data_IF_483476818503
#
_entry.id   IF_483476818503
#
_cell.length_a   1.000
_cell.length_b   1.000
_cell.length_c   1.000
_cell.angle_alpha   90.00
_cell.angle_beta   90.00
_cell.angle_gamma   90.00
#
_symmetry.space_group_name_H-M   'P 1'
#
loop_
_entity.id
_entity.type
_entity.pdbx_description
1 polymer ?
#
# COMPACT_ATOMS: atom_id res chain seq x y z
N UNK A 1 -15.05 -0.33 -15.17
CA UNK A 1 -14.21 -0.21 -14.17
C UNK A 1 -13.03 0.22 -14.30
N UNK A 2 -12.27 1.36 -12.98
CA UNK A 2 -11.50 2.16 -12.63
C UNK A 2 -10.66 0.71 -12.28
N UNK A 3 -9.47 0.39 -12.77
CA UNK A 3 -7.82 -0.73 -12.20
C UNK A 3 -7.57 0.49 -11.53
N UNK A 4 -7.39 0.69 -10.17
CA UNK A 4 -6.94 1.60 -9.67
C UNK A 4 -5.01 0.96 -9.57
N UNK A 5 -4.17 1.85 -9.30
CA UNK A 5 -2.93 1.18 -9.23
C UNK A 5 -2.32 0.18 -7.79
N UNK A 6 -1.92 -0.97 -7.67
CA UNK A 6 -1.14 -1.58 -7.29
C UNK A 6 -0.72 -1.20 -6.50
N UNK A 7 -0.78 -0.15 -5.36
CA UNK A 7 0.24 0.77 -4.45
C UNK A 7 1.22 -0.59 -3.56
N UNK A 8 0.40 -1.04 -3.24
CA UNK A 8 1.41 -2.63 -2.31
C UNK A 8 2.48 -3.29 -2.89
N UNK A 9 2.12 -3.37 -4.20
CA UNK A 9 2.95 -3.87 -5.46
C UNK A 9 4.19 -3.25 -5.58
N UNK A 10 3.92 -1.95 -6.19
CA UNK A 10 4.92 -1.10 -6.24
C UNK A 10 5.88 -0.74 -5.27
N UNK A 11 5.87 -0.40 -4.06
CA UNK A 11 6.22 -0.80 -2.49
C UNK A 11 7.05 -1.96 -2.79
N UNK A 12 6.37 -3.13 -2.74
CA UNK A 12 7.51 -4.27 -2.85
C UNK A 12 8.65 -4.46 -4.03
N UNK A 13 8.00 -3.78 -5.42
CA UNK A 13 9.13 -3.84 -5.97
C UNK A 13 10.31 -2.50 -6.02
N UNK A 14 10.06 -1.72 -5.42
CA UNK A 14 11.13 -0.61 -4.68
C UNK A 14 11.61 -1.09 -3.97
N UNK A 15 11.00 -1.90 -2.97
CA UNK A 15 12.20 -2.56 -1.76
C UNK A 15 13.37 -3.91 -2.36
N UNK A 16 12.68 -4.17 -3.57
CA UNK A 16 13.66 -5.06 -4.31
C UNK A 16 14.30 -4.40 -5.40
N UNK A 17 14.71 -3.27 -5.09
CA UNK A 17 15.53 -2.25 -5.95
C UNK A 17 14.99 -1.79 -7.37
N UNK A 18 13.92 -2.43 -7.86
CA UNK A 18 13.55 -2.10 -9.20
C UNK A 18 12.56 -0.21 -9.33
N UNK A 19 13.49 0.35 -10.35
CA UNK A 19 13.29 1.51 -11.12
C UNK A 19 11.94 1.52 -11.05
N UNK A 20 11.17 3.17 -11.31
CA UNK A 20 10.15 3.43 -11.31
C UNK A 20 9.47 2.86 -13.17
N UNK A 21 11.13 2.95 -13.63
CA UNK A 21 10.63 2.32 -15.48
C UNK A 21 10.42 1.29 -15.71
N UNK A 22 11.11 0.28 -15.19
CA UNK A 22 11.05 -1.10 -14.70
C UNK A 22 9.59 -1.83 -14.36
N UNK A 23 8.98 -1.07 -13.08
CA UNK A 23 7.64 -1.07 -13.02
C UNK A 23 6.92 -0.90 -13.66
N UNK A 24 6.65 0.27 -14.31
CA UNK A 24 5.50 0.72 -15.09
C UNK A 24 5.33 -0.24 -16.47
N UNK A 25 6.52 -0.43 -17.03
CA UNK A 25 6.47 -1.56 -18.35
C UNK A 25 6.47 -2.59 -17.76
N UNK A 26 7.19 -3.44 -16.92
CA UNK A 26 7.21 -4.94 -16.56
C UNK A 26 5.71 -5.20 -15.88
N UNK A 27 4.50 -4.13 -15.29
CA UNK A 27 3.82 -4.87 -14.68
C UNK A 27 2.32 -3.97 -15.50
N UNK A 28 2.89 -3.17 -16.76
CA UNK A 28 1.54 -2.59 -17.24
C UNK A 28 1.00 -1.29 -16.59
N UNK A 29 1.66 -0.31 -16.17
CA UNK A 29 0.88 -0.01 -15.00
C UNK A 29 1.59 1.55 -15.65
N UNK A 30 0.58 2.64 -15.40
CA UNK A 30 1.16 3.81 -15.86
C UNK A 30 2.43 4.71 -15.16
N UNK A 31 3.29 5.17 -15.75
CA UNK A 31 4.54 5.44 -15.16
C UNK A 31 4.10 6.69 -14.42
N UNK A 32 3.19 7.45 -14.58
CA UNK A 32 2.81 8.91 -13.78
C UNK A 32 2.53 8.24 -12.39
N UNK A 33 1.14 7.09 -12.47
CA UNK A 33 0.98 6.57 -11.30
C UNK A 33 2.15 6.06 -10.47
N UNK A 34 2.96 4.82 -11.12
CA UNK A 34 3.95 4.92 -10.47
C UNK A 34 4.84 5.81 -9.63
N UNK A 35 5.01 6.93 -10.20
CA UNK A 35 6.02 8.18 -9.55
C UNK A 35 5.10 8.66 -8.42
N UNK A 36 3.70 9.06 -8.73
CA UNK A 36 2.50 9.29 -7.50
C UNK A 36 2.88 8.35 -6.12
N UNK A 37 3.15 6.95 -6.51
CA UNK A 37 3.16 6.08 -5.13
C UNK A 37 4.69 6.41 -4.37
N UNK A 38 6.07 6.16 -5.67
CA UNK A 38 7.00 6.92 -5.00
C UNK A 38 7.24 8.04 -4.07
N UNK A 39 6.20 9.11 -4.62
CA UNK A 39 6.73 10.46 -4.16
C UNK A 39 5.68 10.61 -2.83
N UNK A 40 4.79 10.15 -3.08
CA UNK A 40 4.28 9.67 -1.83
C UNK A 40 4.81 8.78 -0.79
N UNK A 41 5.03 7.82 -1.23
CA UNK A 41 6.31 6.64 -0.20
C UNK A 41 7.24 7.63 0.70
N UNK A 42 8.21 8.37 -0.24
CA UNK A 42 9.08 9.54 0.20
C UNK A 42 8.03 10.19 1.17
N UNK A 43 7.45 10.92 0.42
CA UNK A 43 6.66 12.19 1.39
C UNK A 43 6.46 11.42 2.73
N UNK A 44 6.28 10.18 3.06
CA UNK A 44 5.34 9.43 4.45
C UNK A 44 6.44 8.68 5.10
N UNK A 45 7.18 8.72 4.34
CA UNK A 45 8.32 7.91 5.19
C UNK A 45 7.83 6.06 4.83
N UNK A 46 6.88 5.54 3.84
CA UNK A 46 6.72 4.15 4.00
C UNK A 46 7.54 3.34 3.32
N UNK A 47 7.73 2.83 3.59
CA UNK A 47 8.20 1.70 3.01
C UNK A 47 7.52 0.39 2.97
N UNK A 48 7.92 -0.75 1.85
CA UNK A 48 7.42 -1.53 1.73
C UNK A 48 7.16 -2.81 3.27
N UNK A 49 8.29 -2.61 4.09
CA UNK A 49 8.30 -3.30 5.49
C UNK A 49 6.98 -2.63 6.14
N UNK A 50 6.78 -1.50 6.30
CA UNK A 50 5.55 -1.08 7.16
C UNK A 50 4.41 -1.70 6.89
N UNK A 51 4.19 -1.92 5.09
CA UNK A 51 2.86 -2.33 5.07
C UNK A 51 2.91 -3.91 4.45
N UNK A 52 3.51 -4.45 5.08
CA UNK A 52 3.90 -6.06 4.45
C UNK A 52 2.51 -6.53 5.07
N UNK A 53 2.05 -6.32 6.10
CA UNK A 53 0.80 -6.65 6.66
C UNK A 53 -0.90 -6.15 6.45
N UNK A 54 -0.48 -5.16 5.71
CA UNK A 54 -1.31 -4.47 5.80
C UNK A 54 -2.15 -4.63 4.48
N UNK A 55 -3.67 -4.42 3.90
CA UNK A 55 -4.23 -4.81 2.78
C UNK A 55 -4.14 -3.72 1.62
N UNK A 56 -4.18 -3.91 0.49
CA UNK A 56 -3.66 -3.48 -0.48
C UNK A 56 -4.81 -1.67 -0.54
N UNK A 57 -5.77 -1.65 -0.24
CA UNK A 57 -6.64 -0.54 -0.34
C UNK A 57 -6.40 0.05 0.97
N UNK A 58 -5.39 -0.47 2.30
CA UNK A 58 -5.39 0.69 3.11
C UNK A 58 -3.92 0.85 2.62
N UNK A 59 -3.20 0.26 2.31
CA UNK A 59 -1.72 0.86 1.72
C UNK A 59 -2.19 2.26 0.52
N UNK A 60 -3.16 1.86 -0.10
CA UNK A 60 -3.40 3.29 -1.17
C UNK A 60 -4.03 4.12 -0.41
N UNK A 61 -4.87 4.12 0.39
CA UNK A 61 -5.65 5.03 1.01
C UNK A 61 -4.64 6.20 2.15
N UNK A 62 -3.47 4.79 3.12
CA UNK A 62 -2.47 5.66 3.34
C UNK A 62 -1.70 6.57 2.55
N UNK A 63 -1.04 6.55 1.30
CA UNK A 63 -0.18 7.23 0.23
C UNK A 63 -0.92 8.16 -0.40
N UNK A 64 -2.42 7.92 -0.42
CA UNK A 64 -3.05 8.88 -1.08
C UNK A 64 -4.79 9.24 -0.20
N UNK A 65 -4.41 9.73 1.04
CA UNK A 65 -5.25 10.12 1.91
C UNK A 65 -6.42 11.19 1.27
N UNK A 66 -7.63 10.75 1.37
CA UNK A 66 -8.69 12.02 0.71
C UNK A 66 -9.33 11.33 -0.82
N UNK A 67 -8.55 10.36 -1.38
CA UNK A 67 -8.91 9.61 -2.55
C UNK A 67 -9.43 8.29 -2.55
N UNK A 68 -9.81 7.88 -1.39
CA UNK A 68 -10.14 6.80 -0.65
C UNK A 68 -11.60 7.05 -0.13
N UNK A 69 -12.32 7.94 -0.16
CA UNK A 69 -13.79 7.68 0.67
C UNK A 69 -14.95 6.69 -0.16
N UNK A 70 -14.20 5.60 -1.38
CA UNK A 70 -15.57 5.33 -1.97
C UNK A 70 -14.89 4.01 -1.94
N UNK A 71 -15.60 2.92 -0.97
CA UNK A 71 -15.87 1.63 -0.56
C UNK A 71 -14.77 0.68 -0.34
N UNK A 72 -14.33 0.44 1.05
CA UNK A 72 -14.35 -0.83 1.66
C UNK A 72 -13.44 -0.64 2.94
N UNK A 73 -14.59 -0.15 3.89
CA UNK A 73 -14.40 -0.82 5.63
C UNK A 73 -15.34 -1.96 5.30
N UNK A 74 -14.30 -2.97 5.35
CA UNK A 74 -14.67 -4.31 5.41
C UNK A 74 -13.48 -4.83 6.47
N UNK A 75 -13.73 -5.45 7.69
CA UNK A 75 -13.47 -6.14 8.29
C UNK A 75 -11.82 -6.50 8.46
N UNK A 76 -11.10 -5.91 9.42
CA UNK A 76 -10.83 -7.27 10.41
C UNK A 76 -10.42 -6.23 12.01
N UNK A 77 -10.92 -6.46 13.06
CA UNK A 77 -10.48 -6.02 14.02
C UNK A 77 -10.04 -7.51 14.83
N UNK A 78 -8.31 -7.10 14.55
CA UNK A 78 -7.94 -8.26 15.37
C UNK A 78 -7.55 -7.56 16.92
N UNK A 79 -8.60 -8.28 17.55
CA UNK A 79 -8.88 -8.68 19.13
C UNK A 79 -7.21 -8.58 20.01
N UNK A 80 -6.53 -7.60 20.31
CA UNK A 80 -5.67 -7.97 21.18
C UNK A 80 -5.67 -8.97 21.57
N UNK A 81 -4.44 -9.98 21.98
CA UNK A 81 -4.94 -11.30 23.09
C UNK A 81 -4.49 -10.41 24.21
N UNK A 82 -5.59 -10.66 25.66
CA UNK A 82 -5.42 -10.32 26.88
C UNK A 82 -4.75 -11.68 27.46
N UNK A 83 -3.89 -11.51 28.06
CA UNK A 83 -3.12 -12.28 28.65
C UNK A 83 -3.71 -12.60 30.16
N UNK A 84 -3.96 -13.84 30.28
CA UNK A 84 -3.78 -14.84 32.23
C UNK A 84 -4.50 -13.70 32.79
N UNK A 85 -5.42 -14.27 33.61
CA UNK A 85 -4.71 -14.23 35.11
C UNK A 85 -5.63 -15.53 35.31
N UNK A 86 -5.32 -16.33 36.52
CA UNK A 86 -5.61 -17.27 37.31
C UNK A 86 -7.12 -17.58 38.22
N UNK A 87 -7.47 -18.44 38.60
CA UNK A 87 -8.19 -18.91 39.28
C UNK A 87 -8.76 -20.70 39.57
#
# INVERSE_FOLDING_TARGET
MVRRIKAKLVLRLRDQGLSRNAIAMGYGMSKHSVIDVFDAADRFGVSYRDVEERSDDEVYAMLFPGRGVVESVARRVQRRPVPETRG
#
